data_IF_866462744705
#
_entry.id   IF_866462744705
#
_cell.length_a   1.000
_cell.length_b   1.000
_cell.length_c   1.000
_cell.angle_alpha   90.00
_cell.angle_beta   90.00
_cell.angle_gamma   90.00
#
_symmetry.space_group_name_H-M   'P 1'
#
loop_
_entity.id
_entity.type
_entity.pdbx_description
1 polymer ?
#
# COMPACT_ATOMS: atom_id res chain seq x y z
N UNK A 1 5.21 -9.01 -41.71
CA UNK A 1 4.33 -8.01 -40.93
C UNK A 1 3.73 -8.77 -39.98
N UNK A 2 4.86 -8.72 -38.41
CA UNK A 2 4.61 -9.56 -37.16
C UNK A 2 3.04 -8.87 -36.76
N UNK A 3 1.97 -9.83 -36.53
CA UNK A 3 0.63 -9.19 -36.07
C UNK A 3 1.48 -8.91 -35.04
N UNK A 4 0.39 -7.20 -34.53
CA UNK A 4 0.69 -6.86 -33.11
C UNK A 4 0.28 -7.95 -32.47
N UNK A 5 0.63 -8.29 -30.86
CA UNK A 5 -0.30 -9.14 -29.74
C UNK A 5 -1.31 -8.57 -29.68
N UNK A 6 -2.56 -9.54 -29.38
CA UNK A 6 -3.87 -8.64 -28.85
C UNK A 6 -3.62 -8.15 -28.00
N UNK A 7 -4.23 -6.52 -27.81
CA UNK A 7 -3.73 -5.56 -26.80
C UNK A 7 -4.49 -6.11 -25.68
N UNK A 8 -4.49 -6.32 -24.86
CA UNK A 8 -4.89 -6.76 -23.47
C UNK A 8 -6.07 -5.51 -23.01
N UNK A 9 -7.28 -5.61 -23.38
CA UNK A 9 -8.40 -4.69 -23.24
C UNK A 9 -8.58 -4.29 -21.88
N UNK A 10 -7.90 -3.13 -20.96
CA UNK A 10 -8.24 -2.91 -19.73
C UNK A 10 -10.07 -2.65 -19.72
N UNK A 11 -10.35 -3.36 -18.94
CA UNK A 11 -12.13 -3.56 -18.45
C UNK A 11 -12.18 -1.72 -18.29
N UNK A 12 -13.20 -1.39 -18.50
CA UNK A 12 -13.79 -0.14 -18.29
C UNK A 12 -15.03 0.02 -17.17
N UNK A 13 -14.81 0.51 -15.95
CA UNK A 13 -15.80 0.49 -15.24
C UNK A 13 -16.52 1.99 -14.29
N UNK A 14 -17.40 1.90 -14.33
CA UNK A 14 -18.23 3.05 -13.19
C UNK A 14 -18.27 2.77 -12.20
N UNK A 15 -18.29 3.76 -11.46
CA UNK A 15 -18.68 3.96 -10.15
C UNK A 15 -19.75 5.29 -9.98
N UNK A 16 -21.15 5.13 -9.62
CA UNK A 16 -22.22 5.49 -9.31
C UNK A 16 -22.52 6.51 -7.88
N UNK A 17 -21.70 7.28 -7.48
CA UNK A 17 -21.73 7.52 -6.22
C UNK A 17 -21.02 9.08 -5.44
N UNK A 18 -21.51 9.34 -4.48
CA UNK A 18 -21.00 10.99 -3.97
C UNK A 18 -19.47 11.21 -3.67
N UNK A 19 -19.42 12.47 -3.86
CA UNK A 19 -18.12 13.07 -3.75
C UNK A 19 -17.44 13.43 -2.22
N UNK A 20 -16.49 12.14 -1.82
CA UNK A 20 -15.86 12.91 -0.05
C UNK A 20 -15.23 14.18 -0.63
N UNK A 21 -15.00 15.31 -0.07
CA UNK A 21 -14.23 16.20 0.03
C UNK A 21 -12.62 15.68 0.76
N UNK A 22 -12.78 14.75 1.43
CA UNK A 22 -11.78 14.41 2.05
C UNK A 22 -10.80 13.23 1.04
N UNK A 23 -11.10 12.80 0.29
CA UNK A 23 -10.86 12.12 -0.47
C UNK A 23 -10.34 10.59 -0.47
N UNK A 24 -10.94 10.20 1.06
CA UNK A 24 -10.97 8.63 1.47
C UNK A 24 -11.88 7.95 1.30
N UNK A 25 -13.20 8.42 0.63
CA UNK A 25 -14.43 7.86 0.72
C UNK A 25 -14.91 7.87 -0.80
N UNK A 26 -16.57 7.50 -1.04
CA UNK A 26 -16.76 7.66 -2.63
C UNK A 26 -16.26 7.33 -3.51
N UNK A 27 -16.67 8.32 -4.28
CA UNK A 27 -15.81 7.90 -6.16
C UNK A 27 -14.50 8.56 -6.21
N UNK A 28 -13.73 9.31 -4.83
CA UNK A 28 -12.59 9.63 -4.57
C UNK A 28 -11.56 7.92 -4.39
N UNK A 29 -12.27 7.19 -3.63
CA UNK A 29 -11.70 5.64 -3.32
C UNK A 29 -11.91 4.93 -4.31
N UNK A 30 -13.30 4.66 -4.91
CA UNK A 30 -13.57 4.06 -5.94
C UNK A 30 -12.46 4.33 -7.30
N UNK A 31 -12.08 5.07 -7.80
CA UNK A 31 -11.67 5.79 -8.90
C UNK A 31 -9.66 5.07 -8.32
N UNK A 32 -9.43 5.84 -7.38
CA UNK A 32 -7.96 5.28 -6.79
C UNK A 32 -8.13 3.51 -6.18
N UNK A 33 -8.39 3.07 -5.95
CA UNK A 33 -9.36 1.13 -6.19
C UNK A 33 -9.34 0.71 -7.93
N UNK A 34 -9.96 1.70 -8.58
CA UNK A 34 -9.97 0.97 -10.08
C UNK A 34 -8.50 1.23 -10.60
N UNK A 35 -7.81 2.27 -10.41
CA UNK A 35 -6.37 2.95 -10.95
C UNK A 35 -5.40 1.43 -10.49
N UNK A 36 -5.54 1.41 -9.08
CA UNK A 36 -5.00 0.63 -8.41
C UNK A 36 -4.53 -1.36 -9.06
N UNK A 37 -6.09 -1.86 -9.23
CA UNK A 37 -6.14 -2.97 -9.74
C UNK A 37 -5.65 -2.55 -11.29
N UNK A 38 -5.62 -1.47 -12.16
CA UNK A 38 -5.43 -1.54 -13.08
C UNK A 38 -6.30 -1.29 -14.57
N UNK A 39 -7.37 -1.31 -13.76
CA UNK A 39 -8.84 -0.67 -14.30
C UNK A 39 -9.56 0.52 -15.02
N UNK A 40 -9.97 0.87 -15.94
CA UNK A 40 -10.22 2.29 -16.19
C UNK A 40 -11.19 2.26 -15.11
N UNK A 41 -11.56 3.61 -14.65
CA UNK A 41 -12.70 4.08 -13.71
C UNK A 41 -13.28 5.18 -14.44
N UNK A 42 -14.57 4.87 -14.56
CA UNK A 42 -15.34 6.20 -14.92
C UNK A 42 -16.37 6.39 -13.76
N UNK A 43 -16.99 7.94 -13.43
CA UNK A 43 -17.89 7.93 -12.76
C UNK A 43 -19.24 8.78 -13.14
N UNK A 44 -19.73 8.48 -12.54
CA UNK A 44 -21.09 9.84 -12.21
C UNK A 44 -21.51 10.03 -11.04
N UNK A 45 -21.43 11.42 -10.71
CA UNK A 45 -21.37 11.95 -9.29
C UNK A 45 -23.49 12.04 -8.82
N UNK A 46 -23.78 11.27 -7.71
CA UNK A 46 -24.62 11.61 -7.20
C UNK A 46 -25.20 12.95 -6.56
N UNK A 47 -23.69 13.06 -5.62
CA UNK A 47 -23.92 14.22 -4.16
C UNK A 47 -22.52 14.55 -4.55
N UNK A 48 -22.39 15.94 -3.71
CA UNK A 48 -20.79 16.24 -3.19
C UNK A 48 -21.19 16.74 -1.56
N UNK A 49 -20.51 15.87 -0.94
CA UNK A 49 -20.51 16.31 0.43
C UNK A 49 -19.39 16.96 1.05
N UNK A 50 -19.94 18.17 1.61
CA UNK A 50 -18.60 19.23 2.88
C UNK A 50 -18.19 18.10 3.92
N UNK A 51 -17.17 16.99 3.77
CA UNK A 51 -17.00 16.32 4.44
C UNK A 51 -15.55 16.10 4.97
N UNK A 52 -14.91 15.57 6.05
CA UNK A 52 -13.49 14.97 6.82
C UNK A 52 -13.11 14.18 7.50
N UNK A 53 -11.94 14.00 7.62
CA UNK A 53 -12.19 12.82 8.88
C UNK A 53 -12.60 12.80 9.92
N UNK A 54 -13.62 13.90 10.51
CA UNK A 54 -14.39 13.91 11.58
C UNK A 54 -15.95 13.80 11.35
N UNK A 55 -16.32 13.61 9.91
CA UNK A 55 -17.59 13.67 9.57
C UNK A 55 -17.92 14.57 8.27
N UNK A 56 -19.33 14.39 8.17
CA UNK A 56 -19.88 14.79 6.96
C UNK A 56 -20.26 16.07 7.61
N UNK A 57 -20.38 17.26 6.91
CA UNK A 57 -20.99 18.56 7.49
C UNK A 57 -22.08 19.03 6.68
N UNK A 58 -22.04 19.25 5.77
CA UNK A 58 -22.94 19.28 4.47
C UNK A 58 -23.15 18.18 3.11
N UNK A 59 -24.25 18.14 2.85
CA UNK A 59 -24.77 17.46 1.44
C UNK A 59 -25.16 18.10 0.33
N UNK A 60 -25.00 17.86 -0.42
CA UNK A 60 -25.56 18.25 -1.86
C UNK A 60 -25.73 17.68 -2.74
N UNK A 61 -26.91 17.15 -3.04
CA UNK A 61 -27.78 16.33 -4.31
C UNK A 61 -27.50 16.90 -5.36
N UNK A 62 -27.02 15.83 -6.52
CA UNK A 62 -27.29 16.77 -7.72
C UNK A 62 -28.43 16.14 -8.45
N UNK A 63 -29.34 16.92 -9.51
CA UNK A 63 -30.46 16.81 -9.82
C UNK A 63 -30.43 15.39 -10.75
N UNK A 64 -31.27 14.77 -10.97
CA UNK A 64 -31.48 13.21 -11.29
C UNK A 64 -30.80 13.20 -12.68
N UNK A 65 -31.52 14.19 -13.66
CA UNK A 65 -31.38 14.38 -15.10
C UNK A 65 -30.15 14.66 -15.23
N UNK A 66 -29.12 15.48 -14.40
CA UNK A 66 -27.61 15.69 -13.80
C UNK A 66 -26.96 14.75 -13.75
N UNK A 67 -27.52 13.24 -13.09
CA UNK A 67 -26.89 12.21 -13.11
C UNK A 67 -27.48 10.87 -13.81
N UNK A 68 -28.35 10.83 -14.31
CA UNK A 68 -28.76 10.29 -15.94
C UNK A 68 -27.72 10.91 -16.71
N UNK A 69 -27.66 12.07 -17.46
CA UNK A 69 -27.07 12.65 -18.35
C UNK A 69 -24.92 12.01 -18.53
N UNK A 70 -25.11 12.44 -16.84
CA UNK A 70 -23.32 11.66 -16.24
C UNK A 70 -23.39 10.00 -16.71
N UNK A 71 -24.46 9.18 -16.70
CA UNK A 71 -24.09 7.93 -16.81
C UNK A 71 -24.66 7.61 -18.17
N UNK A 72 -25.10 8.42 -19.20
CA UNK A 72 -25.64 8.02 -20.71
C UNK A 72 -24.06 8.72 -21.44
N UNK A 73 -24.03 9.64 -21.52
CA UNK A 73 -22.71 10.17 -21.63
C UNK A 73 -20.92 9.31 -21.88
N UNK A 74 -21.09 8.60 -20.88
CA UNK A 74 -20.46 7.55 -20.44
C UNK A 74 -20.60 6.47 -21.12
N UNK A 75 -21.36 6.26 -20.99
CA UNK A 75 -22.18 4.61 -22.10
C UNK A 75 -22.13 5.05 -23.04
N UNK A 76 -22.36 5.84 -24.05
CA UNK A 76 -22.36 5.49 -25.09
C UNK A 76 -21.09 6.18 -26.00
N UNK A 77 -20.12 6.03 -24.76
CA UNK A 77 -19.10 6.26 -25.87
C UNK A 77 -18.34 5.19 -25.27
N UNK A 78 -18.11 4.67 -24.17
CA UNK A 78 -16.95 3.89 -23.76
C UNK A 78 -18.39 2.13 -23.19
N UNK A 79 -17.27 1.25 -23.43
CA UNK A 79 -17.88 -0.30 -23.22
C UNK A 79 -18.06 -0.57 -21.89
N UNK A 80 -18.68 0.22 -21.15
CA UNK A 80 -18.87 -0.10 -19.56
C UNK A 80 -19.54 -1.19 -19.44
N UNK A 81 -19.48 -2.32 -18.81
CA UNK A 81 -20.66 -3.15 -18.22
C UNK A 81 -20.82 -3.52 -16.83
N UNK A 82 -19.59 -3.05 -15.88
CA UNK A 82 -19.70 -2.78 -14.79
C UNK A 82 -19.76 -1.73 -14.03
N UNK A 83 -20.57 -1.49 -12.96
CA UNK A 83 -20.38 -0.45 -12.44
C UNK A 83 -20.67 -0.60 -11.08
N UNK A 84 -21.01 0.29 -10.20
CA UNK A 84 -21.28 0.28 -8.38
C UNK A 84 -22.11 1.55 -7.99
N UNK A 85 -22.85 1.28 -7.53
CA UNK A 85 -23.04 2.19 -6.29
C UNK A 85 -22.27 2.22 -5.29
N UNK A 86 -22.22 4.24 -5.04
CA UNK A 86 -22.01 4.23 -3.34
C UNK A 86 -23.25 4.92 -2.42
N UNK A 87 -23.41 6.09 -2.06
CA UNK A 87 -23.88 6.83 -1.14
C UNK A 87 -24.90 7.33 -2.30
N UNK A 88 -26.27 7.23 -2.22
CA UNK A 88 -27.21 7.85 -3.31
C UNK A 88 -27.91 8.55 -2.65
N UNK A 89 -28.25 8.93 -0.87
CA UNK A 89 -29.06 9.58 -0.61
C UNK A 89 -30.23 10.50 -0.56
N UNK A 90 -31.02 9.89 -1.43
CA UNK A 90 -32.31 10.17 -1.55
C UNK A 90 -33.14 9.04 -2.67
N UNK A 91 -34.27 9.29 -2.49
CA UNK A 91 -35.53 7.72 -3.30
C UNK A 91 -35.14 8.91 -4.82
N UNK A 92 -35.54 9.73 -4.94
CA UNK A 92 -35.52 10.37 -6.68
C UNK A 92 -33.92 10.22 -7.62
N UNK A 93 -32.63 10.28 -6.39
CA UNK A 93 -31.81 9.76 -7.14
C UNK A 93 -31.74 8.19 -7.15
N UNK A 94 -32.32 7.52 -6.19
CA UNK A 94 -32.54 5.58 -6.32
C UNK A 94 -32.85 5.60 -7.50
N UNK A 95 -34.18 5.94 -7.85
CA UNK A 95 -35.00 6.14 -9.03
C UNK A 95 -34.45 5.96 -10.36
N UNK A 96 -33.63 7.20 -10.61
CA UNK A 96 -32.97 7.67 -11.23
C UNK A 96 -31.91 6.77 -11.78
N UNK A 97 -30.78 6.30 -10.78
CA UNK A 97 -29.53 4.90 -10.76
C UNK A 97 -30.63 4.05 -11.59
N UNK A 98 -31.16 3.17 -11.05
CA UNK A 98 -31.88 1.80 -11.16
C UNK A 98 -32.70 2.19 -12.52
N UNK A 99 -33.42 3.34 -13.33
CA UNK A 99 -33.52 3.28 -14.38
C UNK A 99 -32.69 3.54 -15.62
N UNK A 100 -31.68 4.18 -15.64
CA UNK A 100 -30.31 4.16 -16.05
C UNK A 100 -29.77 2.83 -15.82
N UNK A 101 -29.54 2.34 -14.69
CA UNK A 101 -28.48 0.73 -14.45
C UNK A 101 -29.31 -0.33 -15.69
N UNK A 102 -30.75 -0.13 -15.88
CA UNK A 102 -31.74 -1.18 -16.22
C UNK A 102 -31.75 -0.92 -18.25
N UNK A 103 -31.20 0.84 -17.96
CA UNK A 103 -31.37 1.05 -19.91
C UNK A 103 -29.90 0.93 -20.66
N UNK A 104 -29.16 1.18 -19.44
CA UNK A 104 -27.70 0.57 -19.87
C UNK A 104 -27.21 -0.82 -19.86
N UNK A 105 -28.37 -1.60 -19.38
CA UNK A 105 -27.98 -3.02 -18.88
C UNK A 105 -26.39 -3.08 -18.22
N UNK A 106 -26.24 -2.13 -16.97
CA UNK A 106 -25.02 -2.73 -16.06
C UNK A 106 -25.23 -3.96 -15.42
N UNK A 107 -24.26 -4.09 -15.34
CA UNK A 107 -24.13 -5.90 -13.86
C UNK A 107 -24.17 -4.64 -12.93
N UNK A 108 -24.65 -4.48 -11.60
CA UNK A 108 -24.51 -4.12 -10.83
C UNK A 108 -23.46 -4.44 -9.42
N UNK A 109 -22.88 -3.90 -8.53
CA UNK A 109 -22.48 -4.17 -6.91
C UNK A 109 -22.93 -2.93 -6.76
N UNK A 110 -23.83 -2.94 -5.58
CA UNK A 110 -24.70 -2.64 -5.36
C UNK A 110 -24.21 -2.61 -3.36
N UNK A 111 -23.35 -1.21 -3.06
CA UNK A 111 -23.04 -0.98 -1.57
C UNK A 111 -24.39 0.03 -1.57
N UNK A 112 -24.74 -0.89 -0.14
CA UNK A 112 -26.24 -0.02 0.05
C UNK A 112 -25.58 0.74 1.40
N UNK A 113 -25.01 1.63 1.22
CA UNK A 113 -24.28 2.94 2.23
C UNK A 113 -25.57 3.49 2.53
N UNK A 114 -25.70 3.01 4.11
CA UNK A 114 -26.71 4.26 4.81
C UNK A 114 -26.40 5.29 5.91
N UNK A 115 -24.88 5.03 6.54
CA UNK A 115 -24.45 5.85 7.50
C UNK A 115 -22.49 6.27 7.16
N UNK A 116 -21.86 7.47 7.20
CA UNK A 116 -20.93 7.76 7.24
C UNK A 116 -19.85 6.89 8.50
N UNK A 117 -18.86 6.14 7.62
CA UNK A 117 -17.87 5.89 9.12
C UNK A 117 -17.36 6.88 9.88
N UNK A 118 -16.80 8.11 9.59
CA UNK A 118 -16.78 8.98 9.98
C UNK A 118 -17.94 9.95 11.07
N UNK A 119 -19.26 9.18 10.38
CA UNK A 119 -20.76 9.52 11.09
C UNK A 119 -21.11 10.48 10.87
N UNK A 120 -22.83 10.08 10.90
CA UNK A 120 -23.33 10.86 10.07
C UNK A 120 -24.51 9.82 9.06
N UNK A 121 -25.99 10.20 8.80
CA UNK A 121 -26.82 9.44 7.99
C UNK A 121 -26.37 9.95 6.42
N UNK A 122 -26.33 8.87 5.49
CA UNK A 122 -26.09 8.85 4.55
C UNK A 122 -27.63 8.75 3.09
N UNK A 123 -28.10 8.29 3.76
CA UNK A 123 -29.77 7.65 3.41
C UNK A 123 -30.55 7.89 4.00
N UNK A 124 -31.37 8.90 3.67
CA UNK A 124 -32.58 9.52 4.31
C UNK A 124 -33.68 7.76 4.20
N UNK A 125 -34.28 8.28 5.97
CA UNK A 125 -35.41 6.64 6.14
C UNK A 125 -36.12 6.34 4.66
N UNK A 126 -36.96 7.34 4.31
CA UNK A 126 -38.00 7.57 3.18
C UNK A 126 -37.01 6.55 1.94
N UNK A 127 -35.53 6.81 1.88
CA UNK A 127 -35.11 5.92 0.32
C UNK A 127 -35.12 4.74 0.97
N UNK A 128 -34.84 4.09 2.02
CA UNK A 128 -34.54 2.80 2.33
C UNK A 128 -35.51 1.94 1.22
N UNK A 129 -36.96 2.20 1.45
CA UNK A 129 -38.18 1.66 0.37
C UNK A 129 -37.64 1.49 -0.75
N UNK A 130 -37.22 2.52 -1.56
CA UNK A 130 -37.15 3.06 -3.04
C UNK A 130 -36.01 1.98 -3.16
N UNK A 131 -34.83 1.65 -2.54
CA UNK A 131 -33.35 0.88 -2.46
C UNK A 131 -33.78 -0.33 -2.30
N UNK A 132 -34.89 -0.65 -1.64
CA UNK A 132 -35.35 -2.38 -1.76
C UNK A 132 -36.26 -2.46 -2.91
N UNK A 133 -36.88 -1.73 -3.33
CA UNK A 133 -37.99 -2.11 -4.04
C UNK A 133 -37.73 -1.77 -5.67
N UNK A 134 -37.12 -1.13 -5.85
CA UNK A 134 -36.31 0.19 -7.21
C UNK A 134 -34.85 -0.79 -7.77
N UNK A 135 -33.92 -0.15 -6.39
CA UNK A 135 -32.82 -0.73 -7.02
C UNK A 135 -32.03 -2.20 -6.75
N UNK A 136 -32.49 -3.05 -5.92
CA UNK A 136 -31.74 -4.01 -5.21
C UNK A 136 -32.09 -5.27 -6.10
N UNK A 137 -33.33 -5.37 -6.65
CA UNK A 137 -33.70 -6.20 -7.67
C UNK A 137 -32.79 -6.11 -9.32
N UNK A 138 -32.04 -5.28 -9.42
CA UNK A 138 -31.17 -4.84 -10.12
C UNK A 138 -29.48 -5.04 -10.02
N UNK A 139 -29.54 -5.40 -8.99
CA UNK A 139 -27.83 -5.54 -8.73
C UNK A 139 -27.48 -7.12 -8.77
N UNK A 140 -26.18 -7.66 -9.80
CA UNK A 140 -25.72 -8.65 -9.49
C UNK A 140 -25.48 -9.61 -8.05
N UNK A 141 -24.44 -8.44 -6.89
CA UNK A 141 -24.69 -8.42 -6.00
C UNK A 141 -24.81 -7.26 -4.79
N UNK A 142 -24.54 -7.56 -3.78
CA UNK A 142 -24.75 -6.23 -2.84
C UNK A 142 -24.05 -6.57 -1.87
N UNK A 143 -22.96 -5.84 -1.11
CA UNK A 143 -22.21 -5.68 0.08
C UNK A 143 -22.87 -5.24 1.13
N UNK A 144 -23.83 -5.49 1.82
CA UNK A 144 -24.07 -4.60 3.10
C UNK A 144 -23.10 -5.37 4.48
N UNK A 145 -23.03 -4.04 5.14
CA UNK A 145 -21.96 -5.00 6.55
C UNK A 145 -24.09 -5.22 7.13
N UNK A 146 -22.91 -5.79 8.30
CA UNK A 146 -24.35 -6.29 9.44
C UNK A 146 -25.28 -5.28 9.53
N UNK A 147 -24.85 -4.12 10.08
CA UNK A 147 -26.32 -3.06 10.36
C UNK A 147 -27.21 -2.90 8.94
N UNK A 148 -26.02 -2.81 7.76
CA UNK A 148 -26.83 -2.68 6.80
C UNK A 148 -27.54 -4.09 6.23
N UNK A 149 -27.23 -4.67 6.20
CA UNK A 149 -27.62 -6.24 6.01
C UNK A 149 -29.21 -6.70 6.97
N UNK A 150 -29.12 -6.20 8.30
CA UNK A 150 -30.31 -6.17 9.63
C UNK A 150 -31.29 -5.29 8.75
N UNK A 151 -30.90 -4.11 8.40
CA UNK A 151 -31.81 -2.72 7.84
C UNK A 151 -32.58 -3.54 6.39
N UNK A 152 -32.02 -4.20 5.53
CA UNK A 152 -32.36 -4.82 4.23
C UNK A 152 -33.30 -5.73 4.58
N UNK A 153 -32.66 -6.83 5.44
CA UNK A 153 -33.51 -8.14 6.12
C UNK A 153 -34.68 -7.75 6.79
N UNK A 154 -34.71 -6.72 7.75
CA UNK A 154 -35.66 -6.47 8.35
C UNK A 154 -35.85 -7.42 9.84
N UNK A 155 -34.20 -7.52 10.22
CA UNK A 155 -33.58 -8.14 11.31
C UNK A 155 -32.51 -7.62 12.16
N UNK A 156 -32.23 -7.88 13.41
CA UNK A 156 -30.74 -7.97 13.92
C UNK A 156 -29.84 -8.79 13.19
N UNK A 157 -28.55 -8.39 12.61
CA UNK A 157 -27.70 -9.37 12.69
C UNK A 157 -26.50 -9.27 13.66
N UNK A 158 -26.06 -10.16 14.49
CA UNK A 158 -25.16 -10.53 15.72
C UNK A 158 -24.30 -11.66 15.00
N UNK A 159 -24.78 -12.37 14.54
CA UNK A 159 -23.94 -13.70 14.57
C UNK A 159 -24.12 -14.37 12.99
N UNK A 160 -23.14 -15.37 12.83
CA UNK A 160 -22.66 -15.92 11.60
C UNK A 160 -24.32 -16.71 11.07
N UNK A 161 -25.23 -17.04 11.86
CA UNK A 161 -26.27 -17.67 11.45
C UNK A 161 -27.25 -16.82 11.25
N UNK A 162 -27.11 -15.44 12.00
CA UNK A 162 -28.56 -14.64 11.17
C UNK A 162 -27.64 -13.56 10.09
N UNK A 163 -26.47 -14.30 9.77
CA UNK A 163 -26.19 -13.43 8.73
C UNK A 163 -26.31 -14.56 7.53
N UNK A 164 -26.41 -15.47 7.77
CA UNK A 164 -27.22 -16.39 6.45
C UNK A 164 -28.46 -16.97 6.52
N UNK A 165 -29.36 -16.33 7.18
CA UNK A 165 -30.86 -15.51 7.25
C UNK A 165 -31.14 -14.69 6.58
N UNK A 166 -30.06 -13.46 6.70
CA UNK A 166 -30.46 -12.41 6.46
C UNK A 166 -30.43 -12.03 4.70
N UNK A 167 -29.01 -12.94 4.53
CA UNK A 167 -28.63 -12.97 2.96
C UNK A 167 -29.33 -14.11 1.93
N UNK A 168 -30.46 -14.31 2.96
CA UNK A 168 -31.57 -15.64 2.26
C UNK A 168 -32.55 -14.40 1.98
N UNK A 169 -32.73 -13.56 3.19
CA UNK A 169 -33.99 -12.51 3.03
C UNK A 169 -33.65 -11.41 1.86
N UNK A 170 -32.29 -10.70 2.00
CA UNK A 170 -32.27 -10.02 1.10
C UNK A 170 -32.15 -10.60 -0.80
N UNK A 171 -31.57 -12.00 -0.84
CA UNK A 171 -31.75 -12.14 -2.35
C UNK A 171 -33.17 -12.66 -2.58
N UNK A 172 -34.15 -12.80 -1.47
CA UNK A 172 -35.60 -13.07 -1.71
C UNK A 172 -36.29 -11.19 -2.45
N UNK A 173 -35.79 -10.58 -1.79
CA UNK A 173 -35.87 -9.21 -2.62
C UNK A 173 -35.59 -9.10 -3.79
N UNK A 174 -34.79 -9.70 -4.45
CA UNK A 174 -34.31 -9.65 -5.65
C UNK A 174 -32.72 -9.41 -6.03
N UNK A 175 -31.72 -9.64 -5.15
CA UNK A 175 -30.15 -9.95 -5.47
C UNK A 175 -29.76 -11.12 -5.75
N UNK A 176 -28.96 -10.76 -7.06
CA UNK A 176 -28.55 -12.41 -7.73
C UNK A 176 -27.55 -13.06 -6.43
N UNK A 177 -27.11 -12.10 -5.96
CA UNK A 177 -25.71 -12.48 -4.61
C UNK A 177 -25.73 -11.51 -3.49
N UNK A 178 -25.27 -12.03 -2.33
CA UNK A 178 -25.42 -11.18 -1.25
C UNK A 178 -23.94 -11.69 -0.34
N UNK A 179 -23.05 -10.30 -0.41
CA UNK A 179 -22.30 -10.55 0.55
C UNK A 179 -22.36 -9.59 1.59
N UNK A 180 -22.17 -10.26 2.79
CA UNK A 180 -22.33 -9.92 4.27
C UNK A 180 -21.23 -9.71 4.85
N UNK A 181 -20.34 -8.65 5.09
CA UNK A 181 -19.29 -7.71 5.15
C UNK A 181 -18.58 -8.15 6.26
N UNK A 182 -17.64 -8.65 6.98
CA UNK A 182 -17.22 -9.70 8.64
C UNK A 182 -16.78 -8.63 9.47
N UNK A 183 -16.28 -7.04 8.55
CA UNK A 183 -15.87 -6.31 9.74
C UNK A 183 -16.02 -5.79 10.92
N UNK A 184 -17.32 -6.23 10.83
CA UNK A 184 -18.09 -5.68 12.54
C UNK A 184 -18.68 -7.34 13.05
N UNK A 185 -17.92 -8.33 12.83
CA UNK A 185 -18.70 -9.69 13.06
C UNK A 185 -17.04 -10.21 14.06
N UNK A 186 -16.24 -11.44 12.82
CA UNK A 186 -14.97 -11.87 12.83
C UNK A 186 -13.75 -11.88 12.07
N UNK A 187 -14.30 -10.77 11.35
CA UNK A 187 -13.86 -10.51 10.10
C UNK A 187 -13.91 -11.58 8.65
N UNK A 188 -14.72 -12.37 9.13
CA UNK A 188 -15.07 -12.64 7.51
C UNK A 188 -16.08 -12.63 7.01
N UNK A 189 -16.34 -13.03 5.55
CA UNK A 189 -17.71 -12.20 4.70
C UNK A 189 -18.20 -13.29 4.39
N UNK A 190 -19.19 -13.47 4.11
CA UNK A 190 -20.34 -14.48 4.29
C UNK A 190 -21.33 -14.12 2.46
N UNK A 191 -20.41 -15.18 1.49
CA UNK A 191 -21.37 -15.54 0.70
C UNK A 191 -22.30 -16.05 0.33
N UNK A 192 -23.88 -15.51 -0.46
CA UNK A 192 -24.63 -16.61 -0.54
C UNK A 192 -25.30 -16.38 -2.19
N UNK A 193 -24.75 -17.26 -2.87
CA UNK A 193 -25.33 -17.56 -3.94
C UNK A 193 -27.22 -17.48 -4.23
N UNK A 194 -27.88 -16.80 -4.79
CA UNK A 194 -29.28 -17.05 -4.93
C UNK A 194 -29.60 -18.71 -5.66
N UNK A 195 -29.06 -18.62 -7.08
CA UNK A 195 -29.10 -19.45 -7.76
C UNK A 195 -28.86 -20.99 -7.91
N UNK A 196 -27.66 -21.48 -6.82
CA UNK A 196 -27.13 -22.46 -6.31
C UNK A 196 -27.80 -22.50 -4.82
N UNK A 197 -28.25 -21.41 -3.91
CA UNK A 197 -28.64 -21.78 -2.45
C UNK A 197 -26.99 -21.89 -2.08
N UNK A 198 -26.18 -21.87 -2.43
CA UNK A 198 -24.78 -22.06 -2.11
C UNK A 198 -24.47 -20.80 -0.59
N UNK A 199 -23.73 -21.42 0.26
CA UNK A 199 -23.03 -20.32 0.29
C UNK A 199 -21.33 -20.46 1.15
N UNK A 200 -20.79 -19.33 0.97
CA UNK A 200 -19.19 -19.17 1.10
C UNK A 200 -18.73 -18.44 1.98
N UNK A 201 -17.95 -19.00 2.50
CA UNK A 201 -16.73 -18.14 3.89
C UNK A 201 -15.66 -17.71 3.16
N UNK A 202 -15.19 -16.43 3.43
CA UNK A 202 -14.07 -15.56 2.87
C UNK A 202 -13.47 -15.08 4.09
N UNK A 203 -12.52 -15.70 5.16
CA UNK A 203 -11.80 -15.68 5.83
C UNK A 203 -10.97 -14.30 5.96
N UNK A 204 -10.68 -13.44 6.97
CA UNK A 204 -10.17 -12.38 6.58
C UNK A 204 -9.83 -11.80 8.07
N UNK A 205 -8.59 -10.94 8.21
CA UNK A 205 -8.08 -10.79 9.46
C UNK A 205 -8.46 -9.32 9.93
N UNK A 206 -8.59 -8.98 11.22
CA UNK A 206 -8.52 -8.16 11.86
C UNK A 206 -7.35 -6.89 11.52
N UNK A 207 -7.27 -6.27 11.22
CA UNK A 207 -5.83 -5.10 10.63
C UNK A 207 -6.47 -4.00 11.34
N UNK A 208 -5.17 -3.56 11.80
CA UNK A 208 -5.07 -2.17 12.67
C UNK A 208 -4.65 -1.08 11.68
N UNK A 209 -5.62 0.07 11.77
CA UNK A 209 -5.57 1.01 10.68
C UNK A 209 -6.57 1.85 10.78
N UNK A 210 -6.87 3.30 10.12
CA UNK A 210 -7.65 3.96 9.17
C UNK A 210 -8.71 3.35 8.67
N UNK A 211 -9.74 2.90 9.19
CA UNK A 211 -11.10 2.61 8.40
C UNK A 211 -11.55 3.19 7.08
N UNK A 212 -11.67 4.57 6.90
CA UNK A 212 -12.47 5.52 6.61
C UNK A 212 -12.30 5.12 5.10
N UNK A 213 -13.67 5.02 4.54
CA UNK A 213 -13.38 4.40 3.02
C UNK A 213 -13.03 2.86 3.09
N UNK A 214 -12.77 1.90 3.80
CA UNK A 214 -12.85 0.48 3.73
C UNK A 214 -14.02 -0.07 2.48
N UNK A 215 -15.55 0.37 3.24
CA UNK A 215 -16.29 -0.15 2.38
C UNK A 215 -16.42 0.18 0.60
N UNK A 216 -16.26 1.13 0.77
CA UNK A 216 -16.11 2.06 -0.71
C UNK A 216 -15.32 1.09 -1.29
N UNK A 217 -13.88 0.92 -1.11
CA UNK A 217 -12.42 0.55 -1.16
C UNK A 217 -13.26 -0.98 -1.19
N UNK A 218 -13.82 -2.18 -0.85
CA UNK A 218 -14.19 -2.95 -0.87
C UNK A 218 -15.25 -3.46 -2.16
N UNK A 219 -16.16 -2.52 -2.11
CA UNK A 219 -16.98 -2.66 -2.94
C UNK A 219 -16.60 -2.44 -4.80
N UNK A 220 -15.59 -1.19 -4.75
CA UNK A 220 -14.79 -0.73 -5.84
C UNK A 220 -13.58 -1.76 -6.43
N UNK A 221 -13.40 -2.62 -5.14
CA UNK A 221 -12.37 -3.82 -5.50
C UNK A 221 -12.67 -5.08 -6.06
N UNK A 222 -13.90 -5.28 -5.27
CA UNK A 222 -14.95 -6.24 -6.13
C UNK A 222 -15.38 -6.06 -7.52
N UNK A 223 -16.13 -5.17 -7.56
CA UNK A 223 -16.12 -4.41 -8.76
C UNK A 223 -15.57 -4.83 -10.48
N UNK A 224 -14.39 -4.25 -9.95
CA UNK A 224 -12.79 -4.30 -10.71
C UNK A 224 -12.70 -5.62 -10.90
N UNK A 225 -12.13 -6.80 -10.06
CA UNK A 225 -12.11 -8.30 -10.24
C UNK A 225 -12.94 -8.88 -11.30
N UNK A 226 -14.41 -8.35 -10.66
CA UNK A 226 -15.52 -9.13 -11.70
C UNK A 226 -15.61 -8.58 -13.31
N UNK A 227 -15.47 -7.33 -13.36
CA UNK A 227 -15.24 -6.66 -14.55
C UNK A 227 -13.81 -7.33 -15.35
N UNK A 228 -13.08 -8.12 -14.55
CA UNK A 228 -11.74 -8.55 -15.29
C UNK A 228 -12.19 -10.34 -15.27
N UNK A 229 -13.48 -10.00 -14.98
CA UNK A 229 -13.51 -11.84 -15.51
C UNK A 229 -13.17 -12.82 -14.05
N UNK A 230 -13.38 -12.64 -13.05
CA UNK A 230 -12.86 -13.10 -11.74
C UNK A 230 -14.42 -13.66 -11.58
N UNK A 231 -14.56 -15.41 -10.86
CA UNK A 231 -15.63 -15.65 -10.65
C UNK A 231 -16.16 -15.00 -9.17
N UNK A 232 -17.19 -14.90 -8.68
CA UNK A 232 -17.74 -14.05 -7.36
C UNK A 232 -17.05 -14.62 -6.14
N UNK A 233 -16.79 -15.62 -5.51
CA UNK A 233 -15.79 -16.09 -4.68
C UNK A 233 -14.15 -15.39 -5.07
N UNK A 234 -13.99 -15.72 -6.41
CA UNK A 234 -12.71 -14.93 -6.38
C UNK A 234 -11.82 -13.76 -6.32
N UNK A 235 -13.00 -13.00 -6.99
CA UNK A 235 -13.47 -11.51 -6.70
C UNK A 235 -13.21 -10.89 -5.30
N UNK A 236 -14.35 -11.49 -4.58
CA UNK A 236 -14.55 -11.46 -2.71
C UNK A 236 -13.22 -12.04 -2.26
N UNK A 237 -12.38 -12.57 -2.67
CA UNK A 237 -11.34 -13.01 -1.66
C UNK A 237 -10.15 -12.03 -1.94
N UNK A 238 -10.08 -11.40 -3.37
CA UNK A 238 -9.32 -10.44 -3.65
C UNK A 238 -9.45 -9.14 -3.32
N UNK A 239 -10.93 -9.04 -2.97
CA UNK A 239 -11.05 -7.36 -2.80
C UNK A 239 -11.04 -7.52 -1.20
N UNK A 240 -11.37 -8.99 -0.48
CA UNK A 240 -10.82 -8.89 1.02
C UNK A 240 -9.36 -8.92 1.34
N UNK A 241 -8.72 -8.88 0.49
CA UNK A 241 -7.07 -8.73 0.61
C UNK A 241 -6.66 -7.64 0.49
N UNK A 242 -7.45 -7.04 -0.85
CA UNK A 242 -7.22 -5.39 -1.07
C UNK A 242 -7.64 -4.45 -0.15
N UNK A 243 -8.12 -4.85 0.57
CA UNK A 243 -8.59 -3.66 1.39
C UNK A 243 -8.23 -3.97 3.11
N UNK A 244 -7.65 -4.94 3.37
CA UNK A 244 -6.87 -5.41 4.35
C UNK A 244 -5.59 -5.07 4.16
N UNK A 245 -4.99 -5.24 3.22
CA UNK A 245 -3.67 -4.06 2.55
C UNK A 245 -3.72 -2.87 2.56
N UNK A 246 -4.87 -1.72 2.21
CA UNK A 246 -5.15 -0.57 2.26
C UNK A 246 -5.43 0.24 3.84
N UNK A 247 -6.15 -0.87 4.65
CA UNK A 247 -5.93 -0.41 6.09
C UNK A 247 -4.75 -0.26 6.86
N UNK A 248 -3.91 -1.42 6.30
CA UNK A 248 -2.79 -1.45 7.17
C UNK A 248 -2.19 -0.58 6.39
N UNK A 249 -1.97 0.02 5.60
CA UNK A 249 -1.03 1.38 4.72
C UNK A 249 -1.98 2.71 4.95
N UNK A 250 -3.09 2.78 5.95
CA UNK A 250 -3.88 3.85 5.79
C UNK A 250 -2.99 5.01 6.34
N UNK A 251 -3.71 6.33 5.89
CA UNK A 251 -2.65 7.28 5.68
C UNK A 251 -3.25 8.16 7.09
N UNK A 252 -2.05 9.05 7.58
CA UNK A 252 -2.41 10.09 8.95
C UNK A 252 -2.73 11.41 8.74
N UNK A 253 -3.87 10.94 7.54
CA UNK A 253 -4.60 12.69 7.19
C UNK A 253 -5.94 12.83 8.16
N UNK A 254 -5.92 14.26 8.44
CA UNK A 254 -6.80 14.84 9.58
C UNK A 254 -6.41 14.44 10.94
N UNK A 255 -7.71 14.98 11.71
CA UNK A 255 -7.80 14.94 13.30
C UNK A 255 -8.69 13.73 13.19
N UNK A 256 -9.53 12.52 12.75
CA UNK A 256 -10.62 11.83 12.84
C UNK A 256 -10.34 10.52 12.22
N UNK A 257 -11.03 9.97 11.70
CA UNK A 257 -10.98 8.70 11.15
C UNK A 257 -10.34 8.78 10.04
N UNK A 258 -8.82 7.77 10.16
CA UNK A 258 -7.75 8.16 8.73
C UNK A 258 -7.88 6.90 8.03
N UNK A 259 -8.19 7.98 6.55
CA UNK A 259 -8.34 6.52 5.36
C UNK A 259 -7.67 5.87 4.97
N UNK A 260 -8.40 4.70 4.10
CA UNK A 260 -7.55 3.36 3.66
C UNK A 260 -6.63 3.94 2.67
N UNK A 261 -5.64 3.63 2.37
CA UNK A 261 -4.88 3.78 0.99
C UNK A 261 -4.51 2.81 -0.42
N UNK A 262 -5.33 3.48 -0.79
CA UNK A 262 -5.72 2.01 -1.79
C UNK A 262 -4.76 2.24 -2.76
N UNK A 263 -3.73 2.92 -2.83
CA UNK A 263 -2.53 2.74 -3.59
C UNK A 263 -1.24 2.37 -2.75
N UNK A 264 -1.47 1.97 -1.37
CA UNK A 264 -0.26 1.85 -0.64
C UNK A 264 0.65 0.78 -0.86
N UNK A 265 0.13 -0.76 -1.00
CA UNK A 265 1.14 -1.74 -1.68
C UNK A 265 1.39 -1.61 -3.18
N UNK A 266 0.88 -0.44 -3.80
CA UNK A 266 1.68 -0.15 -5.23
C UNK A 266 3.13 0.84 -5.21
N UNK A 267 2.50 1.63 -4.13
CA UNK A 267 3.34 3.14 -3.74
C UNK A 267 4.67 1.88 -3.26
N UNK A 268 4.63 1.29 -2.07
CA UNK A 268 5.65 0.42 -1.68
C UNK A 268 6.19 -0.37 -2.93
N UNK A 269 5.95 -1.17 -3.59
CA UNK A 269 6.53 -1.81 -4.65
C UNK A 269 7.19 -0.91 -5.65
N UNK A 270 6.79 0.26 -6.17
CA UNK A 270 7.40 1.14 -7.11
C UNK A 270 8.30 1.72 -6.11
N UNK A 271 8.08 2.15 -4.91
CA UNK A 271 9.46 2.32 -3.88
C UNK A 271 11.05 1.56 -4.23
N UNK A 272 10.24 0.03 -3.73
CA UNK A 272 11.14 -1.59 -3.89
C UNK A 272 11.98 -1.52 -5.28
N UNK A 273 11.14 -1.67 -5.88
CA UNK A 273 11.51 -1.53 -7.50
C UNK A 273 12.87 -0.17 -7.80
N UNK A 274 12.50 0.81 -7.31
CA UNK A 274 13.49 2.27 -7.40
C UNK A 274 14.88 2.03 -6.83
N UNK A 275 14.56 1.56 -5.49
CA UNK A 275 15.63 1.09 -4.41
C UNK A 275 16.68 -0.29 -4.79
N UNK A 276 15.66 -1.05 -5.71
CA UNK A 276 16.80 -2.66 -6.29
C UNK A 276 17.50 -1.78 -8.00
N UNK A 277 17.35 -0.65 -8.41
CA UNK A 277 17.61 -0.29 -9.25
C UNK A 277 18.75 0.84 -8.84
N UNK A 278 18.81 1.45 -8.19
CA UNK A 278 19.82 2.61 -7.48
C UNK A 278 21.35 1.46 -6.99
N UNK A 279 20.69 0.33 -6.27
CA UNK A 279 21.83 -0.42 -5.61
C UNK A 279 22.42 -1.19 -6.76
N UNK A 280 21.66 -1.59 -7.44
CA UNK A 280 22.68 -2.04 -9.09
C UNK A 280 23.16 -1.15 -9.76
N UNK A 281 23.03 -0.26 -10.01
CA UNK A 281 24.14 1.22 -10.49
C UNK A 281 25.13 1.25 -9.27
N UNK A 282 24.94 0.97 -7.90
CA UNK A 282 25.88 1.69 -6.84
C UNK A 282 26.60 0.46 -7.54
N UNK A 283 26.50 -1.05 -7.12
CA UNK A 283 27.70 -1.79 -7.50
C UNK A 283 27.91 -1.84 -8.67
N UNK A 284 28.09 -1.65 -9.44
CA UNK A 284 28.23 -0.99 -11.12
C UNK A 284 29.51 -0.26 -10.92
N UNK A 285 28.89 0.95 -9.90
CA UNK A 285 30.33 2.12 -9.44
C UNK A 285 31.29 1.06 -8.80
N UNK A 286 31.03 0.49 -7.98
CA UNK A 286 31.71 -0.30 -6.82
C UNK A 286 32.88 -1.06 -7.64
N UNK A 287 31.97 -2.07 -8.51
CA UNK A 287 32.71 -2.98 -9.92
C UNK A 287 33.86 -2.29 -10.85
N UNK A 288 33.12 -1.59 -11.09
CA UNK A 288 34.37 -0.85 -12.20
C UNK A 288 35.42 0.16 -11.76
N UNK A 289 35.57 0.19 -10.73
CA UNK A 289 36.67 0.99 -9.83
C UNK A 289 37.79 0.15 -9.48
N UNK A 290 38.86 0.50 -10.34
CA UNK A 290 40.15 -0.46 -10.05
C UNK A 290 40.80 -0.18 -8.59
N UNK A 291 40.34 0.75 -7.71
CA UNK A 291 40.79 1.37 -6.23
C UNK A 291 40.18 0.57 -4.82
N UNK A 292 38.76 0.91 -5.22
CA UNK A 292 38.06 0.38 -4.28
C UNK A 292 38.14 -1.48 -3.99
N UNK A 293 38.62 -2.45 -4.34
CA UNK A 293 39.03 -3.03 -3.93
C UNK A 293 40.40 -3.04 -2.64
N UNK A 294 40.75 -2.56 -2.39
CA UNK A 294 41.65 -1.99 -1.34
C UNK A 294 41.27 -1.88 -0.15
N UNK A 295 39.41 -1.57 -0.26
CA UNK A 295 39.04 -0.52 1.05
C UNK A 295 37.77 -2.03 1.16
N UNK A 296 38.21 -3.16 0.31
CA UNK A 296 37.31 -4.37 0.69
C UNK A 296 38.03 -5.17 2.27
N UNK A 297 36.91 -5.33 3.09
CA UNK A 297 37.67 -5.87 4.45
C UNK A 297 37.91 -7.40 4.43
N UNK A 298 38.06 -8.15 4.72
CA UNK A 298 38.48 -10.01 4.97
C UNK A 298 36.91 -10.37 4.78
N UNK A 299 36.10 -9.89 5.72
CA UNK A 299 34.56 -10.45 6.03
C UNK A 299 33.83 -10.25 4.51
N UNK A 300 34.06 -9.00 3.54
CA UNK A 300 33.84 -8.37 2.12
C UNK A 300 32.82 -7.07 2.92
N UNK A 301 32.94 -6.20 1.89
CA UNK A 301 31.95 -5.01 1.96
C UNK A 301 30.23 -5.51 1.80
N UNK A 302 29.70 -4.69 1.66
CA UNK A 302 28.24 -5.20 1.78
C UNK A 302 27.53 -2.91 1.54
N UNK A 303 27.14 -3.13 0.58
CA UNK A 303 26.18 -1.68 0.52
C UNK A 303 24.48 -2.15 0.51
N UNK A 304 23.87 -1.26 1.16
CA UNK A 304 22.74 -1.58 1.27
C UNK A 304 21.74 -0.43 1.28
N UNK A 305 20.46 -0.62 0.80
CA UNK A 305 19.50 1.00 1.25
C UNK A 305 17.82 0.06 1.44
N UNK A 306 16.90 1.35 2.14
CA UNK A 306 16.22 1.07 2.53
C UNK A 306 15.30 1.71 1.92
N UNK A 307 13.85 1.00 1.64
CA UNK A 307 12.23 1.89 0.77
C UNK A 307 12.22 3.31 1.93
N UNK A 308 11.31 4.09 1.87
CA UNK A 308 11.27 4.97 2.80
C UNK A 308 10.43 4.21 3.83
N UNK A 309 10.29 5.16 4.75
CA UNK A 309 9.77 4.34 6.22
C UNK A 309 9.67 2.74 6.72
N UNK A 310 11.19 2.18 6.13
CA UNK A 310 11.40 0.99 6.40
C UNK A 310 11.48 0.19 8.06
N UNK A 311 11.04 -0.36 8.55
CA UNK A 311 10.58 -1.14 9.57
C UNK A 311 11.28 -2.27 10.02
N UNK A 312 11.84 -2.77 9.11
CA UNK A 312 12.14 -4.51 9.01
C UNK A 312 13.22 -4.45 8.27
N UNK A 313 14.18 -5.57 8.28
CA UNK A 313 15.08 -6.05 7.21
C UNK A 313 14.70 -6.55 6.28
N UNK A 314 13.52 -6.99 6.00
CA UNK A 314 12.66 -7.35 4.54
C UNK A 314 12.51 -5.65 3.96
N UNK A 315 12.71 -5.11 4.46
CA UNK A 315 12.69 -3.27 3.35
C UNK A 315 13.66 -2.92 3.04
N UNK A 316 14.53 -3.87 3.62
CA UNK A 316 16.46 -3.55 3.21
C UNK A 316 16.73 -4.07 1.92
N UNK A 317 17.18 -3.77 1.10
CA UNK A 317 17.75 -4.28 -0.05
C UNK A 317 19.44 -4.07 0.12
N UNK A 318 20.33 -5.53 -0.30
CA UNK A 318 21.56 -4.88 -0.23
C UNK A 318 22.11 -6.76 -1.31
N UNK A 319 23.34 -6.42 -1.43
CA UNK A 319 23.98 -7.63 -2.05
C UNK A 319 24.26 -9.13 -1.33
N UNK A 320 23.47 -9.81 -1.92
CA UNK A 320 23.22 -11.65 -1.80
C UNK A 320 24.83 -11.70 -1.50
N UNK A 321 25.31 -12.38 -0.10
CA UNK A 321 26.95 -12.81 -0.48
C UNK A 321 28.02 -12.06 -0.38
N UNK A 322 27.39 -10.54 -0.35
CA UNK A 322 28.57 -9.40 -0.09
C UNK A 322 28.86 -9.22 -1.46
N UNK A 323 30.05 -8.18 -1.49
CA UNK A 323 31.22 -7.96 -2.66
C UNK A 323 32.62 -7.95 -1.77
N UNK A 324 33.11 -9.06 -2.66
CA UNK A 324 34.94 -9.61 -2.33
C UNK A 324 35.61 -9.21 -3.08
N UNK A 325 36.85 -9.48 -2.58
CA UNK A 325 38.29 -8.87 -3.83
C UNK A 325 38.56 -9.97 -4.01
N UNK A 326 38.42 -10.38 -5.79
CA UNK A 326 38.43 -11.20 -6.47
C UNK A 326 39.83 -11.19 -7.10
N UNK A 327 40.85 -11.83 -7.13
CA UNK A 327 41.96 -11.25 -8.32
C UNK A 327 42.30 -9.89 -8.69
N UNK A 328 42.35 -8.82 -7.55
CA UNK A 328 42.40 -7.27 -7.26
C UNK A 328 41.23 -6.43 -7.97
N UNK A 329 39.80 -7.44 -8.14
CA UNK A 329 38.72 -6.55 -8.50
C UNK A 329 38.07 -6.91 -7.37
N UNK A 330 37.11 -5.64 -7.24
CA UNK A 330 35.91 -6.21 -6.34
C UNK A 330 34.62 -7.18 -7.16
N UNK A 331 34.02 -8.08 -6.59
CA UNK A 331 32.94 -8.55 -7.32
C UNK A 331 31.76 -8.78 -6.18
N UNK A 332 30.82 -9.03 -6.77
CA UNK A 332 29.11 -9.39 -6.26
C UNK A 332 29.03 -10.12 -5.95
N UNK A 333 28.90 -11.15 -5.12
CA UNK A 333 28.81 -12.70 -5.41
C UNK A 333 27.79 -13.03 -5.81
N UNK A 334 26.65 -12.47 -5.09
CA UNK A 334 24.69 -12.62 -5.66
C UNK A 334 24.73 -11.16 -5.85
N UNK A 335 22.99 -11.77 -6.27
CA UNK A 335 22.13 -10.18 -6.80
C UNK A 335 22.13 -9.46 -5.45
N UNK A 336 21.50 -8.48 -6.12
CA UNK A 336 20.97 -7.31 -5.22
C UNK A 336 19.21 -8.10 -4.68
N UNK A 337 19.15 -8.18 -4.02
CA UNK A 337 17.62 -8.63 -2.77
C UNK A 337 17.51 -7.76 -1.83
N UNK A 338 16.43 -7.44 -1.27
CA UNK A 338 15.60 -7.38 -0.32
C UNK A 338 15.98 -8.24 0.82
N UNK A 339 16.11 -8.11 1.90
CA UNK A 339 16.49 -9.23 3.24
C UNK A 339 17.63 -9.68 3.18
N UNK A 340 18.71 -9.39 1.86
CA UNK A 340 19.89 -10.06 1.64
C UNK A 340 20.74 -10.03 2.78
N UNK A 341 21.40 -9.01 3.97
CA UNK A 341 21.58 -8.93 5.13
C UNK A 341 21.23 -8.18 5.93
N UNK A 342 21.07 -8.88 6.86
CA UNK A 342 20.75 -7.93 8.41
C UNK A 342 22.10 -7.53 9.25
N UNK A 343 23.13 -7.24 8.38
CA UNK A 343 24.21 -6.33 9.20
C UNK A 343 24.00 -5.01 8.40
N UNK A 344 24.18 -4.89 7.18
CA UNK A 344 24.24 -3.99 7.12
C UNK A 344 22.47 -2.82 6.89
N UNK A 345 21.59 -3.79 7.25
CA UNK A 345 20.35 -3.18 7.59
C UNK A 345 19.88 -2.58 9.03
N UNK A 346 20.85 -3.23 9.29
CA UNK A 346 20.45 -3.31 11.31
C UNK A 346 21.78 -1.39 11.35
N UNK A 347 22.32 -1.36 10.17
CA UNK A 347 23.18 0.33 10.41
C UNK A 347 22.19 1.36 9.77
N UNK A 348 21.31 0.76 8.59
CA UNK A 348 20.67 1.58 7.69
C UNK A 348 19.29 1.96 8.82
N UNK A 349 18.98 0.80 9.32
CA UNK A 349 17.20 1.12 10.10
C UNK A 349 17.81 1.74 11.56
N UNK A 350 18.95 1.55 11.95
CA UNK A 350 19.10 2.23 13.44
C UNK A 350 19.37 3.87 13.06
N UNK A 351 20.04 4.25 11.66
CA UNK A 351 20.10 5.86 10.89
C UNK A 351 18.99 6.75 11.33
N UNK A 352 17.85 5.74 9.67
CA UNK A 352 16.64 6.02 10.42
C UNK A 352 15.68 6.47 11.13
N UNK A 353 16.15 5.91 12.64
CA UNK A 353 14.78 6.73 13.55
C UNK A 353 15.66 7.50 13.74
N UNK A 354 16.84 8.36 13.88
CA UNK A 354 17.84 9.35 14.35
C UNK A 354 17.10 10.42 12.65
N UNK A 355 17.00 10.19 10.90
CA UNK A 355 17.17 11.35 10.09
C UNK A 355 16.59 10.04 9.25
N UNK A 356 14.84 10.30 8.45
CA UNK A 356 14.78 9.46 7.90
C UNK A 356 14.53 9.58 6.17
N UNK A 357 16.23 10.60 6.08
CA UNK A 357 16.50 10.57 4.74
C UNK A 357 17.61 9.49 4.91
N UNK A 358 18.17 9.41 5.96
CA UNK A 358 19.87 8.57 5.77
C UNK A 358 19.25 7.20 5.52
N UNK A 359 19.24 6.55 4.12
CA UNK A 359 18.69 5.25 4.06
C UNK A 359 19.80 4.11 3.57
N UNK A 360 20.82 4.62 3.33
CA UNK A 360 21.73 3.78 2.73
C UNK A 360 23.01 3.74 3.30
N UNK A 361 23.53 2.53 3.47
CA UNK A 361 25.11 2.04 4.20
C UNK A 361 25.77 1.23 3.48
N UNK A 362 27.31 1.53 3.53
CA UNK A 362 28.37 0.92 3.04
C UNK A 362 29.53 0.53 4.52
N UNK A 363 29.54 -0.76 4.30
CA UNK A 363 31.03 -1.29 5.27
C UNK A 363 32.13 -1.44 4.42
N UNK A 364 32.99 -0.86 4.79
CA UNK A 364 34.56 -0.65 4.31
C UNK A 364 35.56 -1.59 5.36
N UNK A 365 37.12 -1.45 4.83
CA UNK A 365 37.52 -1.92 5.82
C UNK A 365 38.14 -0.45 6.28
N UNK A 366 38.99 -0.50 7.86
CA UNK A 366 38.99 0.12 8.87
C UNK A 366 41.06 0.42 8.58
N UNK A 367 41.37 1.61 8.47
CA UNK A 367 42.67 1.74 8.10
C UNK A 367 42.76 3.21 8.93
N UNK A 368 44.08 3.22 9.26
CA UNK A 368 43.88 5.20 9.99
C UNK A 368 43.88 6.04 8.72
N UNK A 369 44.50 5.11 7.57
CA UNK A 369 45.09 6.38 6.46
C UNK A 369 43.09 6.55 5.76
N UNK A 370 42.10 5.45 6.02
CA UNK A 370 41.46 5.72 5.71
C UNK A 370 40.43 7.03 6.31
N UNK A 371 40.90 6.54 7.86
CA UNK A 371 40.12 7.74 8.60
C UNK A 371 40.43 9.19 8.44
N UNK A 372 42.21 9.35 7.87
CA UNK A 372 42.20 10.55 7.69
C UNK A 372 41.61 10.71 6.45
N UNK A 373 41.70 10.48 5.71
CA UNK A 373 41.51 10.58 4.27
C UNK A 373 39.52 11.28 4.79
N UNK A 374 38.97 10.78 5.71
CA UNK A 374 37.66 10.87 5.55
C UNK A 374 37.60 12.36 6.57
N UNK A 375 38.38 12.83 7.46
CA UNK A 375 38.70 14.25 7.90
C UNK A 375 39.17 14.60 6.85
N UNK A 376 40.06 14.66 5.95
CA UNK A 376 40.21 15.70 5.24
C UNK A 376 39.32 15.75 3.90
N UNK A 377 38.34 15.15 3.18
CA UNK A 377 37.16 15.37 2.77
C UNK A 377 36.01 16.12 3.46
N UNK A 378 36.61 16.13 5.31
CA UNK A 378 35.77 17.02 6.22
C UNK A 378 34.23 16.69 6.55
N UNK A 379 34.29 15.21 6.24
CA UNK A 379 32.95 14.48 6.44
C UNK A 379 33.03 14.46 7.77
N UNK A 380 31.87 14.04 8.14
CA UNK A 380 31.20 14.29 9.67
C UNK A 380 31.46 12.65 10.00
N UNK A 381 32.54 12.59 11.44
CA UNK A 381 32.61 11.37 11.68
C UNK A 381 32.66 11.04 13.32
N UNK A 382 32.00 9.70 13.74
CA UNK A 382 31.57 9.31 14.79
C UNK A 382 32.36 7.78 15.19
N UNK A 383 31.95 7.61 16.08
CA UNK A 383 32.84 6.45 16.73
C UNK A 383 31.89 5.49 17.98
N UNK A 384 32.10 3.95 18.26
CA UNK A 384 31.53 3.62 18.92
C UNK A 384 32.71 2.30 19.71
N UNK A 385 32.52 2.21 21.02
CA UNK A 385 33.86 0.85 21.33
C UNK A 385 33.11 -0.40 21.67
N UNK A 386 33.46 -1.25 20.97
CA UNK A 386 32.49 -2.82 21.26
C UNK A 386 32.66 -3.00 22.71
N UNK A 387 33.51 -2.94 23.28
CA UNK A 387 33.92 -3.09 24.86
C UNK A 387 32.89 -2.52 25.90
N UNK A 388 32.06 -1.64 25.38
CA UNK A 388 31.16 -0.75 25.91
C UNK A 388 30.02 -1.63 25.79
N UNK A 389 29.50 -2.65 24.67
CA UNK A 389 28.29 -3.33 24.12
C UNK A 389 27.55 -3.91 25.51
N UNK A 390 26.30 -3.51 26.06
CA UNK A 390 25.80 -3.86 27.19
C UNK A 390 25.42 -5.24 26.76
N UNK A 391 25.41 -6.50 27.52
CA UNK A 391 25.60 -7.72 28.25
C UNK A 391 24.19 -8.17 27.75
N UNK A 392 23.58 -7.61 27.25
CA UNK A 392 21.84 -7.90 27.53
C UNK A 392 21.49 -7.58 25.69
N UNK A 393 21.80 -6.82 25.09
CA UNK A 393 22.20 -6.13 23.52
C UNK A 393 22.80 -6.68 22.67
N UNK A 394 22.60 -7.91 22.05
CA UNK A 394 23.32 -8.69 20.99
C UNK A 394 22.88 -8.02 19.99
N UNK A 395 22.96 -6.73 19.56
CA UNK A 395 22.53 -5.98 18.07
C UNK A 395 23.67 -4.48 17.77
N UNK A 396 23.97 -4.70 16.30
CA UNK A 396 24.90 -3.51 16.26
C UNK A 396 24.33 -2.73 15.90
N UNK A 397 22.84 -2.45 16.39
CA UNK A 397 21.61 -0.99 16.17
C UNK A 397 22.45 -0.38 17.80
N UNK A 398 22.90 -0.87 18.62
CA UNK A 398 23.07 0.00 19.48
C UNK A 398 24.97 0.73 19.26
N UNK A 399 25.34 0.19 18.73
CA UNK A 399 26.63 1.17 18.40
C UNK A 399 26.53 1.86 17.94
N UNK A 400 26.00 1.66 16.28
CA UNK A 400 24.84 2.87 15.23
C UNK A 400 24.80 3.89 16.18
N UNK A 401 23.62 3.69 17.29
CA UNK A 401 23.23 4.54 18.13
C UNK A 401 23.53 5.65 18.76
N UNK A 402 24.57 4.52 19.21
CA UNK A 402 25.54 5.47 20.27
C UNK A 402 26.59 6.22 19.62
N UNK A 403 27.18 5.90 18.60
CA UNK A 403 27.98 6.98 17.57
C UNK A 403 27.03 8.24 16.94
N UNK A 404 25.46 7.75 16.89
CA UNK A 404 24.88 8.93 16.31
C UNK A 404 24.61 9.48 17.59
N UNK A 405 23.72 9.11 18.77
CA UNK A 405 23.80 9.77 19.79
C UNK A 405 24.95 10.97 20.82
N UNK A 406 26.35 10.44 20.34
CA UNK A 406 27.08 10.83 20.76
C UNK A 406 27.75 12.11 20.23
N UNK A 407 27.32 11.98 18.72
CA UNK A 407 28.02 13.23 17.38
C UNK A 407 26.91 14.14 17.49
N UNK A 408 25.41 13.53 18.13
CA UNK A 408 24.42 15.00 17.89
C UNK A 408 23.36 14.67 16.44
N UNK A 409 23.70 13.87 15.77
CA UNK A 409 22.90 13.56 14.76
C UNK A 409 23.62 12.48 13.87
N UNK A 410 22.79 12.16 12.44
CA UNK A 410 23.66 10.83 12.01
C UNK A 410 25.10 11.64 11.16
N UNK A 411 26.29 10.81 11.50
CA UNK A 411 27.42 11.43 11.26
C UNK A 411 27.41 10.84 9.19
N UNK A 412 28.08 11.04 8.64
CA UNK A 412 28.72 10.32 7.16
C UNK A 412 29.67 9.42 7.89
N UNK A 413 30.03 9.39 8.52
CA UNK A 413 31.34 8.25 8.88
C UNK A 413 30.80 7.58 10.39
N UNK A 414 30.87 6.70 10.32
CA UNK A 414 30.69 5.50 11.97
C UNK A 414 31.69 4.55 11.66
N UNK A 415 32.59 4.59 13.02
CA UNK A 415 33.72 3.38 12.91
C UNK A 415 33.88 2.73 13.73
N UNK A 416 34.83 1.41 14.22
CA UNK A 416 34.60 0.55 15.25
C UNK A 416 36.28 0.00 14.94
N UNK A 417 36.87 0.28 16.29
CA UNK A 417 38.55 -0.37 16.06
C UNK A 417 38.24 -2.36 16.28
N UNK A 418 36.74 -2.57 16.19
CA UNK A 418 36.96 -4.08 15.99
C UNK A 418 36.65 -4.36 17.61
N UNK A 419 36.96 -6.33 18.01
CA UNK A 419 36.96 -6.69 19.03
C UNK A 419 37.50 -7.90 18.85
N UNK A 420 37.42 -9.24 20.15
CA UNK A 420 38.01 -10.67 19.88
C UNK A 420 36.35 -11.04 18.87
N UNK A 421 37.31 -11.64 18.03
CA UNK A 421 36.60 -12.04 16.59
C UNK A 421 36.11 -11.23 15.59
N UNK A 422 35.33 -9.97 16.15
CA UNK A 422 35.10 -8.98 14.80
C UNK A 422 35.93 -7.97 14.55
N UNK A 423 36.33 -7.59 13.34
CA UNK A 423 36.98 -7.18 12.37
C UNK A 423 36.43 -5.48 12.82
N UNK A 424 37.48 -4.98 12.76
CA UNK A 424 37.67 -3.07 12.53
C UNK A 424 36.97 -2.61 11.14
N UNK A 425 36.46 -1.91 11.14
CA UNK A 425 34.83 -1.18 10.53
C UNK A 425 34.78 0.27 10.32
N UNK A 426 34.85 0.54 8.91
CA UNK A 426 34.41 2.26 8.79
C UNK A 426 32.87 1.63 8.34
N UNK A 427 32.23 2.52 8.57
CA UNK A 427 30.59 2.78 7.81
C UNK A 427 30.37 3.83 7.36
N UNK A 428 30.29 4.16 5.97
CA UNK A 428 29.35 5.33 5.31
C UNK A 428 28.15 5.35 4.98
N UNK A 429 27.69 6.46 5.21
CA UNK A 429 26.25 6.23 5.75
C UNK A 429 25.30 7.86 4.52
N UNK A 430 24.47 7.23 4.04
CA UNK A 430 23.79 8.24 2.94
C UNK A 430 22.65 8.44 2.66
N UNK A 431 21.98 8.76 2.53
CA UNK A 431 20.50 8.89 1.44
C UNK A 431 20.38 8.09 0.16
N UNK A 432 21.14 7.74 -0.52
CA UNK A 432 20.98 6.77 -1.74
C UNK A 432 22.27 5.90 -1.68
N UNK A 433 21.92 4.38 -2.38
CA UNK A 433 22.86 4.01 -2.05
C UNK A 433 24.54 3.96 -3.47
N UNK A 434 23.80 4.91 -4.46
CA UNK A 434 24.61 6.03 -5.75
C UNK A 434 25.56 6.64 -4.70
N UNK A 435 25.08 7.64 -4.17
CA UNK A 435 26.27 8.98 -3.19
C UNK A 435 26.69 7.58 -2.72
N UNK A 436 26.83 6.82 -1.73
CA UNK A 436 27.41 6.14 -1.01
C UNK A 436 28.26 5.29 -1.52
N UNK A 437 28.31 5.01 -2.65
CA UNK A 437 29.45 4.13 -3.40
C UNK A 437 30.35 5.23 -3.98
N UNK A 438 29.62 6.27 -4.75
CA UNK A 438 30.77 7.44 -4.91
C UNK A 438 31.44 7.92 -4.04
N UNK A 439 31.12 7.95 -2.99
CA UNK A 439 32.13 8.30 -2.14
C UNK A 439 32.88 7.11 -1.64
N UNK A 440 32.67 5.96 -1.03
CA UNK A 440 33.68 4.81 -1.00
C UNK A 440 34.37 4.87 -2.01
N UNK A 441 34.45 5.07 -3.52
CA UNK A 441 35.19 5.30 -4.16
C UNK A 441 36.22 6.54 -4.15
N UNK A 442 35.53 8.02 -4.18
CA UNK A 442 36.16 9.00 -3.89
C UNK A 442 37.25 8.92 -2.47
N UNK A 443 36.96 7.90 -1.68
CA UNK A 443 37.73 7.68 -0.51
C UNK A 443 38.68 6.80 -0.92
N UNK A 444 38.81 6.13 -1.57
CA UNK A 444 39.84 4.50 -2.02
C UNK A 444 40.76 5.20 -3.23
N UNK A 445 40.75 6.28 -4.22
CA UNK A 445 41.37 7.14 -5.03
C UNK A 445 42.11 8.29 -3.80
N UNK A 446 41.43 8.62 -3.18
CA UNK A 446 42.18 9.55 -1.86
C UNK A 446 43.33 8.89 -1.17
N UNK A 447 42.99 7.91 -0.99
CA UNK A 447 44.15 6.61 -0.59
C UNK A 447 45.21 6.61 -1.46
N UNK A 448 45.02 6.05 -2.34
CA UNK A 448 46.47 5.69 -3.18
C UNK A 448 46.78 6.75 -3.98
N UNK A 449 46.28 8.19 -3.48
CA UNK A 449 47.25 9.60 -4.39
C UNK A 449 47.90 9.77 -3.77
N UNK A 450 47.89 8.90 -2.00
CA UNK A 450 48.91 9.54 -0.92
C UNK A 450 49.69 8.19 -0.66
N UNK A 451 49.72 7.24 -1.42
CA UNK A 451 50.86 6.08 -1.49
C UNK A 451 51.64 5.89 -2.47
N UNK A 452 51.29 7.16 -3.12
CA UNK A 452 52.47 7.47 -3.81
C UNK A 452 52.98 8.94 -3.97
#
# INVERSE_FOLDING_TARGET
>A
MTEKPSKIRTPIVMTIAGSDSGGGAGIAADLKTFAALGVHGTCAITSVTAQNTTGVLETFDLAPETIASQIEAVCSDMEVKWAKTGMLSSSEIIREVAKEVRKQKLFLVLDPVMAAEAGGDLLRKEALSVLIEDLLPTCKVTTPNASEAGALAGMEVKTPEDAKIAARKIADLGAEAVIITGGHLDATDLIYEAASETFTLVPGTFVKGGTHGSGCTYSASLTAFLASGESLEGAARKAKKFVEQAILRSLPAGKGVHPVNQLGAILEEKERYLVLRELKEAVLILESNPNFPDLIPEVGCNIGMAIPEADSYEDVAAVEGRIVRCRGRAVAVGCVDFGASRHVARIILASLRYNSQIRAAINIKYSEEALEACREMKLGISSFDRAEEPKNTRTMDWGTAEAIKKYGGVPKVIYDKGGPGKEPMIRLLGTGATEVAELAVKLAERIRQKSR
#
